data_IF_840975894379
#
_entry.id   IF_840975894379
#
_cell.length_a   1.000
_cell.length_b   1.000
_cell.length_c   1.000
_cell.angle_alpha   90.00
_cell.angle_beta   90.00
_cell.angle_gamma   90.00
#
_symmetry.space_group_name_H-M   'P 1'
#
loop_
_entity.id
_entity.type
_entity.pdbx_description
1 polymer ?
#
# COMPACT_ATOMS: atom_id res chain seq x y z
N UNK A 1 22.64 4.76 19.25
CA UNK A 1 22.31 5.78 20.53
C UNK A 1 22.28 5.06 21.20
N UNK A 2 21.95 4.78 22.46
CA UNK A 2 21.57 3.84 23.58
C UNK A 2 20.05 4.52 23.79
N UNK A 3 19.37 6.04 23.38
CA UNK A 3 18.41 6.38 23.97
C UNK A 3 17.40 7.36 22.75
N UNK A 4 17.64 6.59 21.86
CA UNK A 4 16.94 6.32 20.54
C UNK A 4 15.15 6.48 20.48
N UNK A 5 13.99 7.40 20.21
CA UNK A 5 12.82 7.34 20.77
C UNK A 5 12.53 6.64 19.70
N UNK A 6 10.74 6.39 19.63
CA UNK A 6 9.97 5.39 19.12
C UNK A 6 9.66 6.62 17.95
N UNK A 7 10.22 7.77 18.15
CA UNK A 7 10.09 8.57 16.39
C UNK A 7 11.16 7.83 15.60
N UNK A 8 12.20 7.19 16.02
CA UNK A 8 13.07 6.45 15.13
C UNK A 8 12.58 5.84 14.20
N UNK A 9 11.54 4.76 14.70
CA UNK A 9 10.71 3.79 14.04
C UNK A 9 10.12 3.97 12.88
N UNK A 10 9.93 5.28 12.56
CA UNK A 10 8.88 6.32 11.05
C UNK A 10 9.99 5.08 9.61
N UNK A 11 11.09 5.22 10.16
CA UNK A 11 12.47 5.04 8.55
C UNK A 11 12.04 3.26 8.08
N UNK A 12 11.92 2.06 9.33
CA UNK A 12 11.94 0.88 9.03
C UNK A 12 10.26 0.79 8.72
N UNK A 13 9.24 1.35 9.37
CA UNK A 13 7.98 1.17 8.81
C UNK A 13 7.50 1.68 7.09
N UNK A 14 8.36 2.86 7.23
CA UNK A 14 8.15 3.39 5.44
C UNK A 14 8.86 2.35 4.32
N UNK A 15 10.13 1.29 5.09
CA UNK A 15 10.59 0.31 4.35
C UNK A 15 9.29 -0.69 4.25
N UNK A 16 8.96 -1.04 5.89
CA UNK A 16 7.71 -2.21 5.48
C UNK A 16 6.19 -1.64 4.63
N UNK A 17 6.08 -0.16 4.67
CA UNK A 17 4.94 0.27 3.53
C UNK A 17 5.35 0.05 2.28
N UNK A 18 6.50 -0.07 1.74
CA UNK A 18 7.12 -0.08 0.30
C UNK A 18 6.68 -1.17 -0.13
N UNK A 19 7.19 -2.36 0.65
CA UNK A 19 7.41 -3.37 1.05
C UNK A 19 6.00 -3.84 0.47
N UNK A 20 5.11 -3.68 1.22
CA UNK A 20 3.52 -3.99 1.33
C UNK A 20 3.10 -3.60 -0.25
N UNK A 21 3.24 -2.23 -0.63
CA UNK A 21 2.86 -1.35 -1.57
C UNK A 21 3.12 -2.21 -2.90
N UNK A 22 4.42 -2.95 -3.09
CA UNK A 22 5.40 -3.56 -3.87
C UNK A 22 4.34 -4.62 -4.56
N UNK A 23 4.33 -5.54 -3.14
CA UNK A 23 3.43 -6.50 -3.45
C UNK A 23 2.38 -6.94 -3.80
N UNK A 24 1.42 -6.36 -2.74
CA UNK A 24 0.00 -6.13 -3.19
C UNK A 24 -0.08 -5.14 -4.59
N UNK A 25 0.47 -4.70 -5.21
CA UNK A 25 0.48 -4.00 -6.28
C UNK A 25 0.98 -4.74 -7.43
N UNK A 26 1.64 -5.66 -7.40
CA UNK A 26 1.63 -6.52 -8.32
C UNK A 26 1.38 -7.41 -8.43
N UNK A 27 0.15 -7.69 -7.15
CA UNK A 27 -0.93 -8.80 -7.07
C UNK A 27 -2.49 -8.42 -8.28
N UNK A 28 -2.19 -6.70 -8.00
CA UNK A 28 -3.69 -6.22 -8.51
C UNK A 28 -2.91 -6.04 -10.23
N UNK A 29 -1.68 -5.22 -10.41
CA UNK A 29 -1.36 -5.34 -11.51
C UNK A 29 -1.63 -7.01 -12.60
N UNK A 30 -1.79 -7.94 -12.17
CA UNK A 30 -2.14 -9.02 -12.63
C UNK A 30 -3.42 -9.59 -12.69
N UNK A 31 -4.53 -8.80 -12.59
CA UNK A 31 -5.97 -8.59 -12.63
C UNK A 31 -6.75 -7.39 -13.46
N UNK A 32 -5.69 -6.27 -13.28
CA UNK A 32 -6.02 -5.17 -13.93
C UNK A 32 -6.00 -4.89 -15.37
N UNK A 33 -7.08 -4.02 -15.45
CA UNK A 33 -6.62 -3.79 -17.48
C UNK A 33 -6.72 -2.55 -17.23
N UNK A 34 -5.63 -1.93 -18.19
CA UNK A 34 -5.55 -0.84 -18.23
C UNK A 34 -6.07 0.17 -19.54
N UNK A 35 -7.57 0.11 -19.66
CA UNK A 35 -8.21 0.37 -21.33
C UNK A 35 -9.62 0.72 -20.35
N UNK A 36 -9.49 2.49 -20.88
CA UNK A 36 -10.79 3.00 -20.42
C UNK A 36 -12.10 2.91 -20.38
N UNK A 37 -12.51 1.55 -21.18
CA UNK A 37 -13.63 1.06 -21.14
C UNK A 37 -14.21 -0.02 -20.19
N UNK A 38 -13.09 -0.52 -19.79
CA UNK A 38 -12.90 -2.44 -18.87
C UNK A 38 -12.19 -1.72 -17.35
N UNK A 39 -11.57 -0.56 -17.30
CA UNK A 39 -10.53 -0.21 -15.73
C UNK A 39 -11.71 -0.57 -14.70
N UNK A 40 -12.71 0.11 -14.51
CA UNK A 40 -13.50 0.26 -13.63
C UNK A 40 -13.68 -1.25 -13.23
N UNK A 41 -14.49 -2.14 -14.26
CA UNK A 41 -14.85 -3.17 -14.13
C UNK A 41 -13.69 -4.83 -13.96
N UNK A 42 -12.59 -4.32 -14.43
CA UNK A 42 -11.30 -4.83 -13.94
C UNK A 42 -11.34 -4.63 -12.24
N UNK A 43 -11.60 -3.63 -11.63
CA UNK A 43 -11.33 -3.25 -10.01
C UNK A 43 -12.11 -4.20 -9.34
N UNK A 44 -13.61 -3.97 -10.04
CA UNK A 44 -14.87 -4.35 -9.68
C UNK A 44 -14.60 -6.33 -9.42
N UNK A 45 -13.81 -6.79 -10.60
CA UNK A 45 -13.82 -8.24 -10.82
C UNK A 45 -12.68 -8.15 -9.74
N UNK A 46 -11.83 -7.51 -9.42
CA UNK A 46 -10.78 -7.87 -8.55
C UNK A 46 -11.65 -8.23 -7.09
N UNK A 47 -12.41 -6.83 -6.65
CA UNK A 47 -12.92 -6.81 -5.68
C UNK A 47 -14.07 -8.02 -5.09
N UNK A 48 -14.36 -8.84 -6.07
CA UNK A 48 -16.34 -9.49 -6.02
C UNK A 48 -15.34 -10.98 -6.56
N UNK A 49 -14.51 -11.28 -7.18
CA UNK A 49 -14.27 -12.81 -8.18
C UNK A 49 -13.08 -13.13 -7.71
N UNK A 50 -12.01 -11.98 -7.67
CA UNK A 50 -10.60 -12.84 -7.38
C UNK A 50 -10.92 -12.84 -5.53
N UNK A 51 -9.96 -14.56 -5.65
CA UNK A 51 -10.08 -14.59 -4.03
C UNK A 51 -9.01 -14.01 -2.90
N UNK A 52 -9.79 -13.13 -1.81
CA UNK A 52 -9.01 -12.26 -1.39
C UNK A 52 -8.96 -10.85 -2.12
N UNK A 53 -9.10 -10.59 -3.25
CA UNK A 53 -8.96 -9.41 -3.73
C UNK A 53 -9.04 -8.35 -3.24
N UNK A 54 -10.95 -7.95 -2.62
CA UNK A 54 -11.13 -7.20 -1.64
C UNK A 54 -10.32 -6.63 -0.73
N UNK A 55 -9.24 -8.15 -0.12
CA UNK A 55 -8.67 -7.29 1.23
C UNK A 55 -7.28 -6.83 0.43
N UNK A 56 -6.91 -7.58 -0.41
CA UNK A 56 -5.83 -6.92 -1.25
C UNK A 56 -5.73 -5.77 -1.41
N UNK A 57 -7.04 -5.33 -2.10
CA UNK A 57 -7.06 -3.59 -2.79
C UNK A 57 -6.92 -3.10 -1.47
N UNK A 58 -7.74 -3.20 -0.92
CA UNK A 58 -8.26 -2.56 0.48
C UNK A 58 -6.61 -2.04 1.28
N UNK A 59 -5.69 -3.63 1.33
CA UNK A 59 -4.64 -2.88 2.12
C UNK A 59 -3.94 -2.16 1.04
N UNK A 60 -3.55 -2.33 -0.31
CA UNK A 60 -2.97 -1.34 -1.20
C UNK A 60 -3.04 0.04 -1.34
N UNK A 61 -4.64 -0.20 -0.67
CA UNK A 61 -5.21 1.57 -1.06
C UNK A 61 -5.00 2.49 0.14
N UNK A 62 -5.37 1.55 1.57
CA UNK A 62 -4.92 2.09 3.05
C UNK A 62 -3.32 1.98 3.36
N UNK A 63 -2.94 0.97 2.92
CA UNK A 63 -1.27 1.34 2.65
C UNK A 63 -0.91 2.67 2.38
N UNK A 64 -1.20 3.04 1.43
CA UNK A 64 -1.26 4.66 0.45
C UNK A 64 -1.04 5.76 1.82
N UNK A 65 -2.52 5.64 2.35
CA UNK A 65 -2.22 6.43 3.75
C UNK A 65 -1.35 6.42 4.43
N UNK A 66 -0.89 5.13 5.00
CA UNK A 66 0.27 4.69 5.90
C UNK A 66 1.08 5.03 5.43
N UNK A 67 2.05 5.20 4.35
CA UNK A 67 2.95 5.42 3.84
C UNK A 67 3.12 6.60 4.14
N UNK A 68 2.24 7.74 3.18
CA UNK A 68 2.43 9.37 3.73
C UNK A 68 2.02 9.51 5.01
N UNK A 69 1.05 8.72 6.25
CA UNK A 69 1.69 8.98 7.61
C UNK A 69 2.79 8.81 7.94
N UNK A 70 3.45 7.42 7.81
CA UNK A 70 4.72 7.80 8.07
C UNK A 70 6.03 8.56 6.99
N UNK A 71 5.38 9.51 6.10
CA UNK A 71 6.93 10.28 5.20
C UNK A 71 6.24 11.31 6.11
N UNK A 72 5.61 11.85 6.46
CA UNK A 72 5.30 12.57 7.10
C UNK A 72 5.90 13.01 8.55
N UNK A 73 5.61 11.97 9.75
CA UNK A 73 6.13 11.69 11.01
C UNK A 73 7.80 11.68 10.73
N UNK A 74 8.40 10.88 9.62
CA UNK A 74 9.76 10.73 9.34
C UNK A 74 10.08 12.09 8.99
N UNK A 75 10.01 12.78 8.34
CA UNK A 75 10.10 14.17 8.01
C UNK A 75 10.37 15.02 9.06
N UNK A 76 9.15 15.26 9.58
CA UNK A 76 9.01 16.31 11.22
C UNK A 76 9.91 15.51 11.93
N UNK A 77 10.38 14.08 11.99
CA UNK A 77 11.87 14.06 13.16
C UNK A 77 12.64 14.51 12.86
N UNK A 78 13.24 14.41 11.50
CA UNK A 78 14.43 15.03 10.78
C UNK A 78 14.83 16.46 10.90
#
# INVERSE_FOLDING_TARGET
PSNISAWWNFGSLLGICLIIQILTGLFLTMHYTADTMSAFSSVAHICRDVQYGWLIRNIHANGASMFFICIYLHIGRG
#
